data_IF_750555932600
#
_entry.id   IF_750555932600
#
_cell.length_a   1.000
_cell.length_b   1.000
_cell.length_c   1.000
_cell.angle_alpha   90.00
_cell.angle_beta   90.00
_cell.angle_gamma   90.00
#
_symmetry.space_group_name_H-M   'P 1'
#
loop_
_entity.id
_entity.type
_entity.pdbx_description
1 polymer ?
#
# COMPACT_ATOMS: atom_id res chain seq x y z
N UNK A 1 15.48 9.25 -17.29
CA UNK A 1 15.52 8.53 -15.85
C UNK A 1 15.75 7.24 -16.21
N UNK A 2 16.67 6.86 -15.52
CA UNK A 2 17.19 5.26 -15.40
C UNK A 2 16.00 4.50 -14.73
N UNK A 3 16.37 3.24 -14.89
CA UNK A 3 15.49 2.12 -14.27
C UNK A 3 16.19 1.95 -12.93
N UNK A 4 17.06 2.79 -12.55
CA UNK A 4 17.42 2.04 -11.24
C UNK A 4 17.59 3.29 -10.27
N UNK A 5 16.78 4.79 -10.83
CA UNK A 5 16.53 5.89 -10.78
C UNK A 5 15.48 5.29 -9.76
N UNK A 6 14.18 5.15 -10.68
CA UNK A 6 12.52 4.80 -10.68
C UNK A 6 12.66 3.74 -9.78
N UNK A 7 13.45 2.47 -9.43
CA UNK A 7 13.20 1.69 -8.86
C UNK A 7 13.61 2.24 -7.09
N UNK A 8 15.14 3.05 -7.03
CA UNK A 8 14.87 3.54 -5.87
C UNK A 8 14.15 4.31 -5.06
N UNK A 9 13.10 4.79 -6.05
CA UNK A 9 12.28 5.60 -4.87
C UNK A 9 11.09 5.06 -4.97
N UNK A 10 10.77 4.00 -5.96
CA UNK A 10 9.93 2.90 -5.45
C UNK A 10 10.46 2.51 -3.90
N UNK A 11 11.92 2.23 -3.62
CA UNK A 11 12.02 1.23 -2.33
C UNK A 11 12.17 2.61 -1.36
N UNK A 12 12.25 3.98 -1.81
CA UNK A 12 12.36 4.95 -0.98
C UNK A 12 10.72 5.18 -0.02
N UNK A 13 9.77 4.85 -1.23
CA UNK A 13 8.23 4.52 -0.48
C UNK A 13 8.11 3.63 0.48
N UNK A 14 8.44 2.26 0.23
CA UNK A 14 8.30 1.41 1.19
C UNK A 14 8.81 1.53 2.27
N UNK A 15 10.30 1.92 2.24
CA UNK A 15 11.60 2.22 3.70
C UNK A 15 10.72 3.51 4.54
N UNK A 16 10.72 4.28 3.91
CA UNK A 16 10.61 5.34 4.78
C UNK A 16 9.42 5.85 4.89
N UNK A 17 8.26 5.54 3.96
CA UNK A 17 6.70 6.68 4.32
C UNK A 17 6.12 5.17 4.72
N UNK A 18 6.20 4.21 4.71
CA UNK A 18 5.33 2.93 5.11
C UNK A 18 6.03 2.61 6.33
N UNK A 19 7.62 1.73 5.87
CA UNK A 19 8.21 0.86 7.25
C UNK A 19 8.87 2.07 8.03
N UNK A 20 9.07 3.40 7.51
CA UNK A 20 9.63 4.71 8.47
C UNK A 20 8.08 5.28 9.07
N UNK A 21 7.15 5.42 8.76
CA UNK A 21 6.05 6.13 9.26
C UNK A 21 6.39 7.80 9.22
N UNK A 22 7.41 8.04 7.93
CA UNK A 22 7.48 9.21 7.42
C UNK A 22 7.23 9.42 6.65
N UNK A 23 5.69 9.98 7.09
CA UNK A 23 4.28 10.80 6.01
C UNK A 23 5.06 11.84 5.13
N UNK A 24 5.90 12.51 5.58
CA UNK A 24 6.24 13.67 5.02
C UNK A 24 6.97 13.54 4.09
N UNK A 25 8.22 12.17 3.85
CA UNK A 25 8.87 11.84 3.03
C UNK A 25 8.49 11.49 1.52
N UNK A 26 6.98 11.63 1.82
CA UNK A 26 6.32 11.40 0.13
C UNK A 26 7.00 12.59 -0.46
N UNK A 27 6.54 13.94 0.41
CA UNK A 27 6.82 15.12 -0.95
C UNK A 27 8.00 14.94 -1.54
N UNK A 28 9.44 13.97 -1.07
CA UNK A 28 10.42 14.05 -1.86
C UNK A 28 10.12 13.14 -2.65
N UNK A 29 9.34 11.78 -2.75
CA UNK A 29 9.26 10.79 -3.69
C UNK A 29 8.11 10.74 -4.65
N UNK A 30 7.03 11.63 -4.47
CA UNK A 30 5.91 11.50 -5.38
C UNK A 30 5.79 12.75 -5.88
N UNK A 31 4.84 13.20 -7.03
CA UNK A 31 4.86 14.04 -8.03
C UNK A 31 3.48 14.50 -7.24
N UNK A 32 3.64 16.12 -6.82
CA UNK A 32 2.04 16.45 -6.72
C UNK A 32 0.99 16.35 -7.48
N UNK A 33 1.00 15.95 -8.21
CA UNK A 33 -0.24 15.88 -9.49
C UNK A 33 -0.61 14.10 -9.25
N UNK A 34 0.31 13.57 -7.99
CA UNK A 34 0.31 11.72 -8.20
C UNK A 34 -1.28 11.38 -8.41
N UNK A 35 -1.78 10.20 -9.16
CA UNK A 35 -2.88 9.81 -9.37
C UNK A 35 -2.89 8.43 -8.48
N UNK A 36 -3.66 7.83 -7.72
CA UNK A 36 -3.61 6.45 -6.98
C UNK A 36 -4.93 6.24 -6.94
N UNK A 37 -4.79 4.85 -7.97
CA UNK A 37 -5.52 4.00 -7.70
C UNK A 37 -5.95 3.47 -7.09
N UNK A 38 -6.63 2.38 -6.13
CA UNK A 38 -7.21 1.31 -5.12
C UNK A 38 -8.23 0.53 -5.55
N UNK A 39 -8.50 0.32 -6.25
CA UNK A 39 -9.74 -0.82 -6.68
C UNK A 39 -10.81 -1.10 -5.55
N UNK A 40 -9.67 -2.14 -4.69
CA UNK A 40 -10.48 -2.94 -3.75
C UNK A 40 -10.15 -2.35 -2.28
N UNK A 41 -10.06 -1.01 -2.04
CA UNK A 41 -9.79 -0.88 -0.73
C UNK A 41 -10.70 0.04 0.25
N UNK A 42 -10.89 -0.49 1.49
CA UNK A 42 -12.09 0.38 2.51
C UNK A 42 -11.79 2.24 2.04
N UNK A 43 -10.57 2.29 1.36
CA UNK A 43 -10.47 3.63 1.01
C UNK A 43 -10.14 3.73 -0.65
N UNK A 44 -10.83 4.48 -1.56
CA UNK A 44 -10.88 4.48 -2.80
C UNK A 44 -9.78 5.64 -2.77
N UNK A 45 -9.23 5.25 -3.83
CA UNK A 45 -7.69 6.05 -4.48
C UNK A 45 -8.19 7.99 -4.27
N UNK A 46 -6.99 8.45 -4.99
CA UNK A 46 -7.34 9.88 -4.76
C UNK A 46 -5.94 10.75 -5.97
N UNK A 47 -6.30 11.65 -5.59
CA UNK A 47 -4.99 12.69 -6.50
C UNK A 47 -3.97 13.44 -5.37
N UNK A 48 -2.84 13.37 -5.60
CA UNK A 48 -2.20 14.46 -5.11
C UNK A 48 -1.83 13.39 -3.60
N UNK A 49 -0.39 14.22 -2.92
CA UNK A 49 0.28 13.52 -2.19
C UNK A 49 -0.29 13.48 -1.18
N UNK A 50 -1.06 13.86 -0.59
CA UNK A 50 -2.01 13.74 0.60
C UNK A 50 -3.09 12.77 0.56
N UNK A 51 -3.09 12.10 -0.82
CA UNK A 51 -3.87 11.09 -1.01
C UNK A 51 -3.24 9.75 -0.35
N UNK A 52 -1.96 10.01 -1.10
CA UNK A 52 -1.39 8.22 -0.41
C UNK A 52 -1.05 8.96 0.98
N UNK A 53 -0.34 9.86 1.63
CA UNK A 53 -0.07 10.04 3.14
C UNK A 53 -1.47 9.72 3.85
N UNK A 54 -2.68 9.53 3.30
CA UNK A 54 -4.07 9.53 4.05
C UNK A 54 -4.13 8.20 4.10
N UNK A 55 -3.54 7.45 2.98
CA UNK A 55 -3.98 5.84 2.91
C UNK A 55 -2.96 5.28 3.73
N UNK A 56 -1.88 5.47 3.81
CA UNK A 56 -0.70 4.80 4.86
C UNK A 56 -0.96 4.93 6.11
N UNK A 57 -1.46 6.22 6.29
CA UNK A 57 -2.18 6.42 7.91
C UNK A 57 -3.07 5.65 8.17
N UNK A 58 -3.84 5.14 7.03
CA UNK A 58 -5.21 4.14 7.37
C UNK A 58 -4.55 3.01 8.05
N UNK A 59 -3.81 2.44 7.29
CA UNK A 59 -3.01 1.37 8.09
C UNK A 59 -2.14 1.34 9.26
N UNK A 60 -1.14 2.51 9.06
CA UNK A 60 -0.43 2.60 10.66
C UNK A 60 -1.12 2.99 11.40
N UNK A 61 -2.76 3.72 11.71
CA UNK A 61 -3.68 3.55 12.85
C UNK A 61 -4.27 2.16 13.28
N UNK A 62 -4.57 1.16 12.03
CA UNK A 62 -5.40 0.21 11.82
C UNK A 62 -4.41 -1.12 12.54
N UNK A 63 -3.40 -0.74 12.24
CA UNK A 63 -2.36 -2.17 12.44
C UNK A 63 -0.94 -1.43 13.18
N UNK A 64 -0.80 -0.56 14.29
CA UNK A 64 0.46 -0.09 14.50
C UNK A 64 1.35 -1.23 14.89
N UNK A 65 1.34 -2.16 14.57
CA UNK A 65 2.65 -2.96 13.90
C UNK A 65 2.91 -3.41 12.48
N UNK A 66 2.05 -2.40 11.79
CA UNK A 66 2.46 -2.69 10.10
C UNK A 66 3.88 -2.85 9.49
N UNK A 67 3.90 -3.63 9.06
CA UNK A 67 5.36 -3.68 8.35
C UNK A 67 5.13 -4.01 6.69
N UNK A 68 5.52 -3.59 6.04
CA UNK A 68 5.75 -3.72 4.22
C UNK A 68 6.70 -4.35 4.05
N UNK A 69 7.10 -5.70 3.59
CA UNK A 69 8.21 -6.37 3.33
C UNK A 69 8.33 -6.82 1.79
N UNK A 70 9.29 -5.81 1.25
CA UNK A 70 9.16 -5.89 -0.39
C UNK A 70 9.94 -7.06 -0.84
N UNK A 71 9.42 -8.07 -1.37
CA UNK A 71 10.01 -9.16 -2.32
C UNK A 71 11.03 -9.22 -3.70
N UNK A 72 10.46 -7.97 -4.26
CA UNK A 72 10.87 -7.37 -5.55
C UNK A 72 10.48 -6.58 -6.13
N UNK A 73 11.66 -5.78 -6.92
CA UNK A 73 11.07 -4.42 -7.25
C UNK A 73 12.17 -4.46 -8.61
N UNK A 74 10.73 -4.58 -9.97
CA UNK A 74 11.16 -4.96 -11.14
C UNK A 74 11.08 -3.71 -12.10
N UNK A 75 11.89 -3.27 -12.60
CA UNK A 75 11.84 -1.74 -13.69
C UNK A 75 11.09 -2.43 -14.64
N UNK A 76 9.95 -1.71 -15.62
CA UNK A 76 9.81 -2.57 -17.00
C UNK A 76 9.40 -1.13 -18.09
N UNK A 77 9.05 -1.01 -19.15
CA UNK A 77 9.43 -0.23 -20.17
C UNK A 77 8.32 1.16 -19.95
N UNK A 78 8.55 1.90 -20.44
CA UNK A 78 8.20 3.30 -20.16
C UNK A 78 7.83 3.93 -18.73
N UNK A 79 8.85 3.51 -18.07
CA UNK A 79 8.97 4.31 -16.78
C UNK A 79 8.34 3.22 -16.11
N UNK A 80 8.18 2.22 -15.88
CA UNK A 80 7.01 1.69 -14.89
C UNK A 80 8.01 0.67 -13.78
N UNK A 81 7.64 0.59 -13.12
CA UNK A 81 8.25 -0.41 -11.74
C UNK A 81 6.97 -0.91 -10.82
N UNK A 82 7.24 -2.20 -10.75
CA UNK A 82 6.61 -3.54 -10.33
C UNK A 82 7.41 -3.44 -8.94
N UNK A 83 6.38 -3.87 -7.89
CA UNK A 83 6.80 -4.11 -6.57
C UNK A 83 5.81 -4.98 -6.33
N UNK A 84 6.37 -6.27 -5.94
CA UNK A 84 5.66 -7.43 -4.86
C UNK A 84 6.27 -7.26 -3.30
N UNK A 85 5.04 -7.14 -2.64
CA UNK A 85 5.10 -7.01 -1.24
C UNK A 85 4.12 -7.88 -0.49
N UNK A 86 4.41 -8.00 1.05
CA UNK A 86 3.49 -8.85 1.88
C UNK A 86 3.37 -7.66 3.22
N UNK A 87 2.16 -7.46 3.05
CA UNK A 87 1.77 -6.21 4.21
C UNK A 87 1.24 -7.46 5.39
N UNK A 88 1.93 -6.82 6.79
CA UNK A 88 1.42 -7.85 8.07
C UNK A 88 1.17 -7.14 8.74
N UNK A 89 0.86 -7.32 9.70
CA UNK A 89 -0.09 -6.59 10.84
C UNK A 89 -1.20 -7.06 12.01
N UNK A 90 -1.23 -6.92 13.43
CA UNK A 90 -2.27 -6.67 14.29
C UNK A 90 -3.34 -5.91 14.18
N UNK A 91 -4.20 -6.15 14.33
CA UNK A 91 -5.54 -5.52 14.51
C UNK A 91 -5.76 -4.66 15.14
N UNK A 92 -5.15 -3.72 16.19
CA UNK A 92 -5.09 -3.13 17.12
C UNK A 92 -6.08 -1.52 17.48
N UNK A 93 -6.38 -1.09 16.02
CA UNK A 93 -6.59 0.11 15.91
C UNK A 93 -7.90 -0.03 15.13
N UNK A 94 -8.59 0.89 14.78
CA UNK A 94 -9.67 0.98 13.94
C UNK A 94 -9.42 1.89 12.54
N UNK A 95 -9.95 0.42 11.46
CA UNK A 95 -9.57 0.37 10.42
C UNK A 95 -11.20 1.49 9.88
N UNK A 96 -11.13 2.23 8.78
CA UNK A 96 -12.75 3.18 8.52
C UNK A 96 -13.36 1.89 8.46
N UNK A 97 -14.90 1.91 9.83
CA UNK A 97 -15.96 1.09 9.98
C UNK A 97 -15.67 0.19 10.07
N UNK A 98 -14.34 -0.41 10.44
CA UNK A 98 -14.20 -1.49 11.10
C UNK A 98 -13.60 -1.66 12.82
N UNK A 99 -14.45 -1.73 13.74
CA UNK A 99 -13.41 -1.63 15.14
C UNK A 99 -12.21 -2.67 15.23
N UNK A 100 -11.75 -2.56 16.00
CA UNK A 100 -10.17 -3.04 16.26
C UNK A 100 -10.86 -5.03 16.78
N UNK A 101 -10.27 -5.99 15.90
CA UNK A 101 -10.60 -7.58 16.13
C UNK A 101 -9.26 -8.41 16.80
N UNK A 102 -8.57 -7.39 17.29
CA UNK A 102 -7.45 -8.24 17.58
C UNK A 102 -6.65 -9.15 16.63
N UNK A 103 -7.13 -9.48 15.57
CA UNK A 103 -6.56 -10.36 14.51
C UNK A 103 -5.00 -10.25 13.81
N UNK A 104 -4.70 -10.89 13.56
CA UNK A 104 -2.95 -11.22 12.60
C UNK A 104 -3.56 -10.90 11.23
N UNK A 105 -3.06 -10.39 10.60
CA UNK A 105 -3.26 -10.20 9.31
C UNK A 105 -2.04 -10.14 8.48
N UNK A 106 -1.69 -11.09 7.39
CA UNK A 106 -1.11 -10.93 6.03
C UNK A 106 -1.37 -11.16 4.89
N UNK A 107 -1.47 -10.12 3.89
CA UNK A 107 -2.19 -10.08 2.81
C UNK A 107 -0.70 -9.84 1.72
N UNK A 108 -1.04 -10.66 0.36
CA UNK A 108 0.01 -10.26 -0.63
C UNK A 108 -0.24 -8.97 -1.64
N UNK A 109 0.61 -8.96 -2.44
CA UNK A 109 0.06 -7.44 -3.02
C UNK A 109 1.02 -7.11 -4.51
N UNK A 110 0.75 -6.77 -5.44
CA UNK A 110 1.92 -6.12 -6.56
C UNK A 110 1.34 -4.42 -6.96
N UNK A 111 1.66 -3.96 -6.61
CA UNK A 111 2.24 -2.07 -7.08
C UNK A 111 2.52 -2.08 -8.28
N UNK A 112 1.85 -0.86 -9.20
CA UNK A 112 2.57 -0.82 -10.70
C UNK A 112 3.00 1.11 -10.18
N UNK A 113 4.00 1.41 -10.41
CA UNK A 113 4.24 2.57 -10.30
C UNK A 113 4.67 2.86 -11.58
N UNK A 114 4.42 4.21 -11.79
CA UNK A 114 5.07 5.26 -12.97
C UNK A 114 5.49 6.15 -12.28
N UNK A 115 6.72 6.42 -13.09
CA UNK A 115 7.73 7.66 -12.87
C UNK A 115 8.21 8.84 -13.77
N UNK A 116 8.39 9.47 -13.14
CA UNK A 116 8.90 11.21 -14.25
C UNK A 116 9.56 11.70 -13.77
N UNK A 117 11.04 11.82 -14.14
CA UNK A 117 12.07 13.17 -13.68
C UNK A 117 12.12 12.64 -11.97
N UNK A 118 11.86 11.40 -12.16
CA UNK A 118 12.28 10.70 -10.73
C UNK A 118 11.64 11.00 -9.82
N UNK A 119 10.30 10.89 -9.76
CA UNK A 119 9.37 10.76 -9.05
C UNK A 119 8.22 10.28 -9.72
N UNK A 120 7.16 9.72 -8.67
CA UNK A 120 6.10 8.63 -8.92
C UNK A 120 5.33 9.49 -9.19
N UNK A 121 4.71 9.36 -10.57
CA UNK A 121 3.45 9.98 -11.04
C UNK A 121 1.89 9.35 -11.14
N UNK A 122 1.73 8.23 -10.79
CA UNK A 122 0.84 7.09 -11.03
C UNK A 122 1.47 6.22 -10.01
N UNK A 123 0.43 5.58 -9.67
CA UNK A 123 0.21 4.04 -8.64
C UNK A 123 -1.08 3.53 -8.64
N UNK A 124 -0.75 2.29 -9.24
CA UNK A 124 -2.20 1.17 -8.93
C UNK A 124 -1.68 0.26 -8.17
N UNK A 125 -2.29 0.38 -6.89
CA UNK A 125 -2.17 -0.64 -6.29
C UNK A 125 -3.13 -2.22 -5.95
N UNK A 126 -2.87 -3.43 -6.09
CA UNK A 126 -3.63 -4.79 -5.96
C UNK A 126 -3.17 -5.33 -4.67
N UNK A 127 -3.89 -5.21 -4.09
CA UNK A 127 -3.40 -6.69 -2.72
C UNK A 127 -4.75 -7.43 -2.36
N UNK A 128 -4.60 -7.97 -1.76
CA UNK A 128 -5.82 -9.19 -1.45
C UNK A 128 -6.53 -8.77 0.06
N UNK A 129 -7.68 -8.00 -0.49
CA UNK A 129 -8.44 -6.86 0.27
C UNK A 129 -9.41 -8.03 0.85
N UNK A 130 -9.64 -9.27 -0.15
CA UNK A 130 -10.57 -9.73 0.61
C UNK A 130 -10.05 -10.65 1.54
N UNK A 131 -8.54 -11.26 1.27
CA UNK A 131 -8.16 -12.01 2.23
C UNK A 131 -8.11 -11.59 3.58
N UNK A 132 -7.61 -10.19 3.37
CA UNK A 132 -7.89 -9.57 5.04
C UNK A 132 -9.25 -9.36 5.81
N UNK A 133 -10.13 -9.48 5.08
CA UNK A 133 -11.88 -9.23 5.62
C UNK A 133 -11.94 -10.75 6.01
N UNK A 134 -11.23 -11.58 5.71
CA UNK A 134 -11.72 -12.75 5.76
C UNK A 134 -10.77 -13.35 6.94
N UNK A 135 -9.59 -13.24 7.54
CA UNK A 135 -8.66 -13.01 8.17
C UNK A 135 -9.34 -11.82 10.00
N UNK A 136 -9.82 -10.87 8.77
CA UNK A 136 -9.95 -9.70 10.39
C UNK A 136 -11.74 -10.92 10.46
N UNK A 137 -12.17 -11.85 10.27
CA UNK A 137 -13.53 -12.42 9.99
C UNK A 137 -14.90 -11.83 10.33
N UNK A 138 -14.56 -10.69 8.97
CA UNK A 138 -15.93 -10.26 8.68
C UNK A 138 -16.54 -10.52 7.57
N UNK A 139 -15.58 -11.49 6.18
CA UNK A 139 -16.01 -12.17 5.56
C UNK A 139 -15.71 -13.82 5.93
N UNK A 140 -16.93 -14.09 5.32
CA UNK A 140 -16.27 -16.12 5.48
C UNK A 140 -15.17 -16.66 4.53
N UNK A 141 -14.54 -17.44 5.01
CA UNK A 141 -13.61 -17.74 4.17
C UNK A 141 -13.83 -18.61 3.04
N UNK A 142 -13.02 -18.52 1.92
CA UNK A 142 -13.60 -19.65 0.77
C UNK A 142 -14.15 -21.56 1.13
N UNK A 143 -14.98 -21.01 0.29
CA UNK A 143 -15.58 -22.88 1.19
C UNK A 143 -16.81 -22.77 2.20
N UNK A 144 -16.72 -21.95 2.81
CA UNK A 144 -17.26 -21.95 3.81
C UNK A 144 -18.77 -21.07 4.16
N UNK A 145 -19.98 -22.03 3.59
CA UNK A 145 -21.20 -20.85 3.47
C UNK A 145 -21.50 -20.68 4.82
N UNK A 146 -21.64 -18.73 4.89
CA UNK A 146 -22.56 -18.54 5.99
C UNK A 146 -23.89 -19.23 6.69
N UNK A 147 -23.63 -19.79 7.72
CA UNK A 147 -25.39 -20.47 8.19
C UNK A 147 -26.06 -19.34 8.92
#
# INVERSE_FOLDING_TARGET
MSAEENKASVRRFFEEVCNGRNLRAAEAIFDPELVYHEPLSVSPGGKGITAIQNEVSIYHKGFPDAQWSVHEVLAAENDKVVARWTGQGTHRGELPGIPPTGQKVTVEALTLFTCKNGKIIEMVDLWDALSMMQQLGIVPPPGHASS
#
